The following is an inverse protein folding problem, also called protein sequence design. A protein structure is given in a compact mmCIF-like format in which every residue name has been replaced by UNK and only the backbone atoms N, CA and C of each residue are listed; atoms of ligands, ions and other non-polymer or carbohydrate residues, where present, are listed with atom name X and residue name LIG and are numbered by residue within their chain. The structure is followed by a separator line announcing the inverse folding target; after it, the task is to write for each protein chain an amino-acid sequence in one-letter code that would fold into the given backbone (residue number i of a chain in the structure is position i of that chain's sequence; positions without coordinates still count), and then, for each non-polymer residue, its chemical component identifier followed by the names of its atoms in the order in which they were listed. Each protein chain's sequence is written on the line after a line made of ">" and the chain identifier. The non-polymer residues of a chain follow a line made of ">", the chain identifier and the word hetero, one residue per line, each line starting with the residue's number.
data_IF_125561465099
#
_entry.id   IF_125561465099
#
_cell.length_a   1.000
_cell.length_b   1.000
_cell.length_c   1.000
_cell.angle_alpha   90.00
_cell.angle_beta   90.00
_cell.angle_gamma   90.00
#
_symmetry.space_group_name_H-M   'P 1'
#
loop_
_entity.id
_entity.type
_entity.pdbx_description
1 polymer ?
#
# COMPACT_ATOMS: atom_id res chain seq x y z
N UNK A 1 15.21 -6.53 20.82
CA UNK A 1 13.92 -6.34 20.90
C UNK A 1 13.68 -5.08 20.53
N UNK A 2 13.29 -4.37 19.58
CA UNK A 2 13.34 -2.93 19.55
C UNK A 2 11.52 -3.00 19.57
N UNK A 3 10.96 -2.51 20.71
CA UNK A 3 9.84 -2.18 20.52
C UNK A 3 9.28 -1.03 20.12
N UNK A 4 8.33 -0.67 19.16
CA UNK A 4 7.71 0.44 18.29
C UNK A 4 7.63 1.26 19.57
N UNK A 5 8.28 2.68 19.45
CA UNK A 5 7.82 3.61 20.37
C UNK A 5 6.88 4.20 20.44
N UNK A 6 5.80 4.09 21.42
CA UNK A 6 4.57 4.74 21.42
C UNK A 6 4.08 5.69 20.45
N UNK A 7 2.81 5.26 19.42
CA UNK A 7 2.41 6.69 18.51
C UNK A 7 2.55 8.17 19.48
N UNK A 8 3.37 8.65 19.64
CA UNK A 8 3.77 9.68 20.02
C UNK A 8 4.60 11.18 19.52
N UNK A 9 5.60 10.10 18.19
CA UNK A 9 6.64 10.66 17.60
C UNK A 9 5.86 10.84 15.79
N UNK A 10 5.05 10.40 15.67
CA UNK A 10 4.56 10.07 13.98
C UNK A 10 4.32 11.48 13.61
N UNK A 11 4.68 12.22 12.61
CA UNK A 11 3.83 13.30 11.46
C UNK A 11 2.55 13.33 12.08
N UNK A 12 1.76 13.74 11.55
CA UNK A 12 0.09 13.64 10.94
C UNK A 12 0.10 12.77 10.18
N UNK A 13 -0.92 11.60 10.23
CA UNK A 13 -1.34 11.14 9.14
C UNK A 13 -1.02 11.66 7.57
N UNK A 14 -0.94 10.86 6.60
CA UNK A 14 -0.79 11.77 4.88
C UNK A 14 -2.06 11.39 4.63
N UNK A 15 -2.84 12.42 4.11
CA UNK A 15 -4.13 12.51 3.16
C UNK A 15 -3.65 12.70 1.93
N UNK A 16 -3.96 12.11 0.55
CA UNK A 16 -3.76 12.14 -0.50
C UNK A 16 -5.04 11.75 -1.37
N UNK A 17 -5.47 12.23 -2.28
CA UNK A 17 -6.82 12.09 -2.90
C UNK A 17 -6.16 11.83 -4.72
N UNK A 18 -6.54 10.95 -5.28
CA UNK A 18 -6.30 11.26 -6.85
C UNK A 18 -8.12 11.02 -7.62
N UNK A 19 -7.89 11.64 -8.33
CA UNK A 19 -8.87 11.80 -9.05
C UNK A 19 -8.95 11.42 -10.88
N UNK A 20 -9.81 10.18 -11.38
CA UNK A 20 -8.95 9.52 -12.53
C UNK A 20 -9.78 9.69 -13.53
N UNK A 21 -10.25 10.55 -14.11
CA UNK A 21 -10.74 11.19 -15.18
C UNK A 21 -11.63 12.02 -14.80
N UNK A 22 -13.12 12.32 -15.37
CA UNK A 22 -14.23 13.29 -15.17
C UNK A 22 -14.90 12.71 -14.22
N UNK A 23 -14.76 12.99 -13.13
CA UNK A 23 -15.61 12.24 -11.70
C UNK A 23 -16.07 13.58 -11.11
N UNK A 24 -17.34 13.48 -10.54
CA UNK A 24 -18.06 14.14 -9.56
C UNK A 24 -17.96 13.45 -8.00
N UNK A 25 -16.90 13.91 -7.62
CA UNK A 25 -16.21 13.28 -6.42
C UNK A 25 -17.49 14.06 -4.91
N UNK A 26 -18.20 14.85 -4.92
CA UNK A 26 -19.36 15.48 -4.11
C UNK A 26 -20.98 15.17 -4.18
N UNK A 27 -20.50 13.94 -5.23
CA UNK A 27 -21.94 13.07 -5.36
C UNK A 27 -21.95 12.09 -4.74
N UNK A 28 -22.92 10.96 -4.83
CA UNK A 28 -23.20 9.92 -4.01
C UNK A 28 -21.88 8.53 -4.39
N UNK A 29 -21.34 8.10 -3.51
CA UNK A 29 -19.69 7.43 -3.72
C UNK A 29 -19.82 6.40 -3.23
N UNK A 30 -19.83 5.33 -3.97
CA UNK A 30 -19.48 3.84 -3.53
C UNK A 30 -18.37 3.64 -3.11
N UNK A 31 -17.51 3.48 -1.63
CA UNK A 31 -16.75 3.08 -1.28
C UNK A 31 -15.80 1.64 -1.05
N UNK A 32 -15.20 1.50 -1.13
CA UNK A 32 -14.20 0.52 -1.07
C UNK A 32 -13.08 0.47 0.07
N UNK A 33 -13.14 0.05 0.96
CA UNK A 33 -11.88 0.06 1.98
C UNK A 33 -10.62 -0.96 1.62
N UNK A 34 -9.51 -0.77 1.48
CA UNK A 34 -8.48 -1.56 1.71
C UNK A 34 -7.66 -1.13 2.41
N UNK A 35 -6.52 -2.18 2.97
CA UNK A 35 -5.31 -1.75 3.50
C UNK A 35 -4.40 -1.98 3.47
N UNK A 36 -3.27 -1.51 3.66
CA UNK A 36 -1.59 -1.40 3.33
C UNK A 36 -1.39 -1.39 4.01
N UNK A 37 0.33 -2.77 3.94
CA UNK A 37 1.57 -2.78 4.86
C UNK A 37 2.39 -2.09 4.68
N UNK A 38 2.54 -1.40 5.81
CA UNK A 38 4.80 -0.91 5.17
C UNK A 38 5.35 -1.16 6.32
N UNK A 39 6.10 -2.09 6.17
CA UNK A 39 7.39 -3.27 6.83
C UNK A 39 8.12 -2.78 6.18
N UNK A 40 9.19 -2.14 6.32
CA UNK A 40 10.50 -1.30 7.12
C UNK A 40 11.56 -2.62 7.05
N UNK A 41 12.93 -2.77 6.54
CA UNK A 41 13.89 -3.50 7.16
C UNK A 41 15.08 -2.70 6.62
N UNK A 42 15.96 -2.16 7.78
CA UNK A 42 16.93 -1.57 7.36
C UNK A 42 16.40 -0.14 6.00
N UNK A 43 16.98 0.16 5.12
CA UNK A 43 16.52 0.83 4.27
C UNK A 43 15.57 0.52 3.04
N UNK A 44 15.43 -0.29 3.50
CA UNK A 44 14.51 -1.51 2.85
C UNK A 44 12.92 -1.57 3.06
N UNK A 45 11.78 -1.60 1.69
CA UNK A 45 10.56 -1.92 2.49
C UNK A 45 10.50 -3.19 1.91
N UNK A 46 9.62 -4.16 2.27
CA UNK A 46 8.72 -5.22 1.90
C UNK A 46 7.99 -4.60 1.01
N UNK A 47 7.83 -4.80 -0.83
CA UNK A 47 7.18 -4.68 -1.61
C UNK A 47 6.55 -5.65 -2.74
N UNK A 48 5.60 -5.48 -3.30
CA UNK A 48 5.46 -6.45 -4.57
C UNK A 48 5.70 -6.05 -5.95
N UNK A 49 6.29 -6.88 -6.34
CA UNK A 49 6.74 -6.44 -7.88
C UNK A 49 5.63 -6.75 -9.12
N UNK A 50 5.03 -6.12 -9.80
CA UNK A 50 4.36 -6.70 -10.74
C UNK A 50 5.35 -6.59 -12.10
N UNK A 51 5.72 -8.18 -12.88
CA UNK A 51 6.60 -8.35 -13.48
C UNK A 51 5.97 -7.78 -14.52
N UNK A 52 4.56 -7.82 -14.68
CA UNK A 52 4.38 -7.48 -16.05
C UNK A 52 4.29 -5.72 -16.48
N UNK A 53 3.74 -5.30 -15.33
CA UNK A 53 3.68 -3.59 -15.49
C UNK A 53 5.29 -3.17 -14.85
N UNK A 54 5.95 -3.81 -14.41
CA UNK A 54 7.54 -3.22 -14.08
C UNK A 54 7.18 -2.40 -12.82
N UNK A 55 6.09 -1.99 -11.74
CA UNK A 55 5.76 -1.26 -10.67
C UNK A 55 6.20 -2.08 -9.75
N UNK A 56 6.16 -1.27 -8.63
CA UNK A 56 6.29 -1.90 -7.22
C UNK A 56 5.13 -1.43 -6.17
N UNK A 57 4.60 -2.00 -4.91
CA UNK A 57 3.37 -1.73 -4.78
C UNK A 57 3.68 -1.87 -3.06
N UNK A 58 2.82 -1.67 -2.22
CA UNK A 58 2.60 -2.14 -0.89
C UNK A 58 1.51 -3.24 -0.87
N UNK A 59 2.16 -4.20 -0.04
CA UNK A 59 1.39 -5.40 0.17
C UNK A 59 -0.37 -5.08 0.61
N UNK A 60 -0.75 -5.65 0.04
CA UNK A 60 -2.56 -5.58 1.06
C UNK A 60 -3.30 -5.50 -0.19
N UNK A 61 -4.87 -5.38 0.20
CA UNK A 61 -6.34 -5.40 -0.83
C UNK A 61 -7.14 -5.15 0.44
N UNK A 62 -8.47 -5.79 -0.30
CA UNK A 62 -9.64 -5.36 0.48
C UNK A 62 -9.76 -5.90 1.40
N UNK A 63 -10.53 -5.35 2.24
CA UNK A 63 -11.12 -5.35 3.55
C UNK A 63 -12.49 -6.59 3.62
N UNK A 64 -12.28 -7.70 3.84
CA UNK A 64 -13.57 -8.71 3.82
C UNK A 64 -14.73 -8.28 4.63
N UNK A 65 -16.18 -8.86 4.74
CA UNK A 65 -17.16 -8.77 5.36
C UNK A 65 -16.80 -8.81 6.93
N UNK A 66 -16.94 -8.09 7.93
CA UNK A 66 -16.62 -8.65 9.10
C UNK A 66 -15.30 -8.71 9.77
N UNK A 67 -14.41 -8.72 9.00
CA UNK A 67 -12.97 -8.94 8.87
C UNK A 67 -12.58 -7.05 9.29
N UNK A 68 -11.49 -7.04 10.48
CA UNK A 68 -10.77 -6.50 11.18
C UNK A 68 -9.70 -6.15 10.19
N UNK A 69 -8.93 -4.62 10.20
CA UNK A 69 -7.94 -4.66 9.57
C UNK A 69 -6.56 -5.07 10.22
N UNK A 70 -6.70 -5.82 11.27
CA UNK A 70 -5.57 -6.71 11.83
C UNK A 70 -5.15 -7.72 10.76
N UNK A 71 -6.99 -7.99 10.55
CA UNK A 71 -6.89 -9.51 10.28
C UNK A 71 -6.83 -9.68 8.67
N UNK A 72 -7.12 -8.37 8.13
CA UNK A 72 -6.82 -8.13 6.36
C UNK A 72 -5.47 -8.12 6.11
N UNK A 73 -5.01 -7.00 7.11
CA UNK A 73 -3.02 -6.79 6.65
C UNK A 73 -2.79 -8.53 6.93
N UNK A 74 -3.07 -9.28 7.94
CA UNK A 74 -2.08 -10.57 8.45
C UNK A 74 -2.57 -11.80 7.26
N UNK A 75 -4.16 -11.70 6.52
CA UNK A 75 -4.15 -12.79 5.10
C UNK A 75 -3.83 -11.86 4.02
N UNK A 76 -3.50 -10.68 3.78
CA UNK A 76 -2.99 -9.88 2.53
C UNK A 76 -1.35 -10.39 2.45
N UNK A 77 -0.71 -9.98 3.93
CA UNK A 77 0.83 -9.98 4.13
C UNK A 77 1.21 -11.69 3.56
N UNK A 78 0.70 -12.81 4.20
CA UNK A 78 0.61 -14.36 3.83
C UNK A 78 0.35 -14.87 2.81
N UNK A 79 -0.75 -14.20 1.95
CA UNK A 79 -1.03 -14.70 0.30
C UNK A 79 -0.27 -13.89 -0.64
N UNK A 80 0.45 -12.32 -0.44
CA UNK A 80 1.13 -12.03 -1.12
C UNK A 80 2.22 -12.22 -0.97
N UNK A 81 3.26 -12.05 0.30
CA UNK A 81 4.32 -12.33 0.65
C UNK A 81 4.54 -13.44 1.62
N UNK A 82 3.94 -14.23 1.86
CA UNK A 82 3.98 -15.28 2.57
C UNK A 82 4.60 -14.91 3.56
N UNK A 83 4.46 -13.56 4.51
CA UNK A 83 5.19 -12.84 5.57
C UNK A 83 3.56 -13.19 6.81
N UNK A 84 3.99 -13.55 8.01
CA UNK A 84 3.63 -13.66 8.95
C UNK A 84 3.83 -12.24 9.86
N UNK A 85 2.21 -11.90 10.15
CA UNK A 85 1.97 -10.39 10.81
C UNK A 85 2.24 -10.41 12.07
N UNK A 86 3.34 -9.94 12.49
CA UNK A 86 3.50 -10.03 14.26
C UNK A 86 3.01 -8.31 15.06
N UNK A 87 2.70 -7.36 14.49
CA UNK A 87 2.53 -6.85 14.83
C UNK A 87 1.88 -5.49 14.43
N UNK A 88 0.69 -5.15 14.49
CA UNK A 88 0.13 -3.21 13.85
C UNK A 88 1.03 -1.96 14.37
N UNK A 89 1.13 -1.40 13.50
CA UNK A 89 2.03 -0.17 14.41
C UNK A 89 0.85 0.65 13.88
N UNK A 90 1.20 2.11 14.39
CA UNK A 90 0.44 3.30 13.77
C UNK A 90 -0.13 3.57 12.36
N UNK A 91 -1.42 4.24 12.18
CA UNK A 91 -1.51 4.53 10.56
C UNK A 91 -0.73 5.56 10.56
N UNK A 92 -0.20 5.16 9.26
CA UNK A 92 0.92 6.22 8.25
C UNK A 92 0.16 7.23 7.76
N UNK A 93 -1.20 6.60 7.26
CA UNK A 93 -2.14 7.42 6.32
C UNK A 93 -3.08 6.76 5.08
N UNK A 94 -3.90 7.73 5.06
CA UNK A 94 -4.38 7.08 3.66
C UNK A 94 -4.77 7.66 2.17
N UNK A 95 -5.26 7.05 1.22
CA UNK A 95 -4.78 7.65 0.35
C UNK A 95 -6.39 7.66 -0.44
N UNK A 96 -7.05 8.31 -1.17
CA UNK A 96 -8.48 8.06 -1.72
C UNK A 96 -8.46 7.90 -3.06
N UNK A 97 -8.65 6.79 -4.22
CA UNK A 97 -8.62 6.87 -5.50
C UNK A 97 -10.01 7.18 -6.11
N UNK A 98 -10.33 8.19 -7.07
CA UNK A 98 -12.05 8.66 -7.12
C UNK A 98 -11.67 8.06 -8.94
N UNK A 99 -13.09 7.03 -9.55
CA UNK A 99 -13.00 7.18 -11.27
C UNK A 99 -14.60 7.36 -10.96
N UNK A 100 -15.03 7.27 -11.90
CA UNK A 100 -16.72 7.11 -12.51
C UNK A 100 -16.98 6.11 -11.73
N UNK A 101 -18.35 5.94 -10.90
CA UNK A 101 -18.87 4.69 -10.82
C UNK A 101 -19.47 3.55 -12.57
N UNK A 102 -19.67 2.39 -11.98
CA UNK A 102 -20.08 1.70 -13.30
C UNK A 102 -21.69 1.10 -12.53
N UNK A 103 -21.95 1.30 -11.29
CA UNK A 103 -23.21 0.76 -10.69
C UNK A 103 -24.02 2.05 -10.80
N UNK A 104 -25.34 1.37 -11.06
CA UNK A 104 -26.58 2.51 -11.23
C UNK A 104 -26.80 3.06 -9.73
N UNK A 105 -26.87 4.38 -10.17
CA UNK A 105 -27.01 5.54 -8.61
C UNK A 105 -26.12 5.94 -8.07
N UNK A 106 -24.72 5.70 -8.38
CA UNK A 106 -23.46 6.55 -7.93
C UNK A 106 -22.63 7.34 -8.93
N UNK A 107 -21.91 8.48 -8.20
CA UNK A 107 -21.44 9.27 -9.69
C UNK A 107 -20.15 9.09 -8.97
N UNK A 108 -19.13 8.14 -7.99
CA UNK A 108 -18.24 7.79 -7.77
C UNK A 108 -18.17 6.47 -7.62
N UNK A 109 -17.00 5.72 -7.47
CA UNK A 109 -16.18 4.75 -7.12
C UNK A 109 -15.14 5.40 -6.55
N UNK A 110 -15.31 4.79 -5.07
CA UNK A 110 -14.11 5.47 -4.75
C UNK A 110 -12.76 4.44 -3.61
N UNK A 111 -11.73 4.00 -4.20
CA UNK A 111 -10.96 3.17 -3.13
C UNK A 111 -10.26 3.92 -1.72
N UNK A 112 -10.65 3.36 -1.03
CA UNK A 112 -9.55 4.23 0.19
C UNK A 112 -8.92 3.14 0.77
N UNK A 113 -7.57 3.86 0.94
CA UNK A 113 -6.92 2.78 1.31
C UNK A 113 -6.27 3.57 2.53
N UNK A 114 -5.64 2.49 3.42
CA UNK A 114 -5.27 2.83 4.64
C UNK A 114 -4.05 2.06 5.09
N UNK A 115 -2.67 2.86 5.19
CA UNK A 115 -1.24 2.35 5.64
C UNK A 115 -0.74 2.22 6.63
N UNK A 116 -0.98 1.02 7.35
CA UNK A 116 -0.10 0.93 8.55
C UNK A 116 1.31 0.33 8.56
N UNK A 117 1.76 0.92 9.61
CA UNK A 117 3.34 0.48 9.82
C UNK A 117 3.21 -0.70 10.51
N UNK A 118 3.67 -2.25 10.15
CA UNK A 118 3.77 -3.74 10.34
C UNK A 118 5.15 -4.01 10.25
N UNK A 119 5.10 -5.01 11.18
CA UNK A 119 6.15 -5.68 11.47
C UNK A 119 5.92 -7.39 11.41
N UNK A 120 6.93 -7.82 10.31
CA UNK A 120 6.57 -9.56 10.35
C UNK A 120 7.66 -10.55 10.93
N UNK A 121 7.22 -11.80 11.13
CA UNK A 121 8.05 -12.81 11.29
C UNK A 121 9.76 -12.78 10.30
N UNK A 122 10.31 -13.50 10.95
CA UNK A 122 11.76 -13.26 10.46
C UNK A 122 11.85 -14.62 9.32
N UNK A 123 11.01 -15.16 9.16
CA UNK A 123 10.92 -16.24 7.85
C UNK A 123 9.53 -15.70 7.01
N UNK A 124 9.60 -15.60 5.93
CA UNK A 124 8.91 -16.43 4.81
C UNK A 124 8.57 -17.61 4.26
N UNK A 125 7.46 -17.95 3.93
CA UNK A 125 6.96 -19.06 3.43
C UNK A 125 6.69 -18.95 1.58
N UNK A 126 6.21 -19.77 1.23
CA UNK A 126 5.71 -19.30 -0.04
C UNK A 126 4.54 -18.71 -0.04
N UNK A 127 3.99 -17.54 -1.06
CA UNK A 127 2.95 -16.81 -1.52
C UNK A 127 1.88 -17.75 -1.50
N UNK A 128 0.67 -17.13 -1.64
CA UNK A 128 -0.52 -18.13 -2.20
C UNK A 128 -1.48 -16.81 -3.42
N UNK A 129 -0.40 -16.62 -4.36
CA UNK A 129 -1.50 -15.23 -4.43
C UNK A 129 -2.51 -16.02 -5.71
N UNK A 130 -3.62 -14.84 -5.54
CA UNK A 130 -5.11 -15.21 -6.32
C UNK A 130 -4.05 -15.19 -7.76
N UNK A 131 -5.06 -15.51 -8.31
CA UNK A 131 -5.23 -15.74 -10.22
C UNK A 131 -5.02 -14.41 -10.79
N UNK A 132 -5.39 -13.58 -10.08
CA UNK A 132 -5.61 -12.11 -11.30
C UNK A 132 -3.47 -11.91 -10.83
N UNK A 133 -3.60 -12.19 -9.41
CA UNK A 133 -1.85 -11.75 -8.96
C UNK A 133 -0.54 -12.70 -9.85
N UNK A 134 -1.28 -13.99 -10.41
CA UNK A 134 -0.18 -14.84 -10.67
C UNK A 134 -0.17 -14.19 -12.17
N UNK A 135 -1.56 -14.09 -13.00
CA UNK A 135 -1.28 -12.91 -14.13
C UNK A 135 -0.62 -11.53 -14.39
N UNK A 136 -0.51 -10.83 -13.36
CA UNK A 136 0.10 -9.56 -13.06
C UNK A 136 1.66 -10.36 -13.09
N UNK A 137 1.96 -11.33 -12.64
CA UNK A 137 3.43 -11.58 -12.25
C UNK A 137 3.88 -11.31 -10.74
N UNK A 138 3.20 -11.16 -10.29
CA UNK A 138 3.43 -10.82 -8.87
C UNK A 138 4.56 -11.66 -8.26
N UNK A 139 5.37 -10.87 -7.51
CA UNK A 139 6.86 -11.30 -6.59
C UNK A 139 7.04 -10.24 -5.50
N UNK A 140 7.22 -10.98 -4.30
CA UNK A 140 7.21 -10.33 -3.27
C UNK A 140 8.62 -9.87 -3.20
N UNK A 141 9.38 -8.83 -2.59
CA UNK A 141 10.94 -8.68 -2.62
C UNK A 141 10.99 -7.46 -1.65
N UNK A 142 12.23 -7.19 -1.24
CA UNK A 142 12.71 -6.17 -0.25
C UNK A 142 13.28 -5.22 -1.35
N UNK A 143 13.06 -4.20 -0.98
CA UNK A 143 13.39 -2.65 -2.31
C UNK A 143 14.15 -1.32 -1.54
N UNK A 144 14.91 -1.04 -1.82
CA UNK A 144 15.50 0.00 -1.10
C UNK A 144 14.52 1.64 -1.68
N UNK A 145 13.89 2.02 -0.11
CA UNK A 145 12.91 2.99 -0.82
C UNK A 145 13.54 4.16 -1.91
N UNK A 146 14.50 4.58 -2.00
CA UNK A 146 14.87 5.29 -3.04
C UNK A 146 14.82 4.83 -5.16
N UNK A 147 15.49 3.22 -4.88
CA UNK A 147 15.16 2.49 -6.55
C UNK A 147 13.45 1.77 -6.44
N UNK A 148 12.97 1.94 -5.06
CA UNK A 148 11.13 1.46 -5.27
C UNK A 148 10.50 2.68 -5.80
N UNK A 149 10.90 4.29 -5.84
CA UNK A 149 10.55 5.56 -5.78
C UNK A 149 10.79 5.33 -7.35
N UNK A 150 12.32 5.19 -7.31
CA UNK A 150 12.73 5.30 -8.83
C UNK A 150 12.11 4.77 -10.03
N UNK A 151 11.79 3.32 -9.44
CA UNK A 151 11.17 2.36 -10.78
C UNK A 151 9.83 2.85 -10.99
N UNK A 152 8.94 3.09 -9.99
CA UNK A 152 7.59 3.19 -9.92
C UNK A 152 7.55 5.07 -11.29
N UNK A 153 8.53 6.23 -10.81
CA UNK A 153 8.94 7.22 -11.77
C UNK A 153 9.28 6.85 -12.94
N UNK A 154 9.73 5.77 -13.51
CA UNK A 154 10.06 5.29 -14.57
C UNK A 154 9.25 5.09 -14.95
N UNK A 155 7.86 3.94 -14.64
CA UNK A 155 6.71 3.43 -14.80
C UNK A 155 5.56 4.51 -15.56
N UNK A 156 5.44 5.38 -14.81
CA UNK A 156 4.86 7.03 -14.55
C UNK A 156 4.76 7.97 -15.91
N UNK A 157 6.18 7.44 -16.57
CA UNK A 157 6.42 7.79 -18.03
C UNK A 157 5.85 7.37 -19.17
N UNK A 158 4.96 5.94 -18.49
CA UNK A 158 4.59 5.19 -19.79
C UNK A 158 3.33 4.82 -19.62
N UNK A 159 2.43 3.81 -20.15
CA UNK A 159 1.00 3.52 -19.72
C UNK A 159 1.26 2.83 -18.63
N UNK A 160 0.75 2.85 -17.56
CA UNK A 160 1.08 2.01 -15.82
C UNK A 160 -0.41 1.81 -15.77
N UNK A 161 -0.98 1.11 -14.58
CA UNK A 161 -1.88 1.05 -13.75
C UNK A 161 -2.28 2.41 -12.84
N UNK A 162 -3.58 2.70 -12.77
CA UNK A 162 -3.54 4.04 -12.05
C UNK A 162 -3.14 3.82 -10.65
N UNK A 163 -3.27 2.80 -9.95
CA UNK A 163 -2.45 2.52 -8.46
C UNK A 163 -0.96 3.06 -8.69
N UNK A 164 -0.09 2.77 -9.74
CA UNK A 164 1.26 3.39 -9.86
C UNK A 164 1.11 4.99 -9.02
N UNK A 165 0.17 5.54 -9.93
CA UNK A 165 0.44 6.97 -8.71
C UNK A 165 0.36 6.95 -7.57
N UNK A 166 -0.69 6.56 -7.25
CA UNK A 166 -0.54 6.47 -5.47
C UNK A 166 0.78 5.91 -5.24
N UNK A 167 1.07 5.02 -5.48
CA UNK A 167 1.96 3.92 -4.96
C UNK A 167 3.39 4.80 -4.58
N UNK A 168 3.43 5.58 -5.76
CA UNK A 168 4.91 6.49 -5.94
C UNK A 168 4.41 7.68 -5.47
N UNK A 169 3.46 8.29 -4.65
CA UNK A 169 3.09 9.71 -3.72
C UNK A 169 3.69 8.91 -2.62
N UNK A 170 2.84 7.46 -2.46
CA UNK A 170 2.92 6.67 -0.97
C UNK A 170 4.48 7.16 -0.60
N UNK A 171 5.69 6.10 -1.68
CA UNK A 171 7.07 6.14 -1.24
C UNK A 171 7.88 7.71 -1.29
N UNK A 172 7.30 8.47 -2.06
CA UNK A 172 7.73 9.57 -1.88
C UNK A 172 7.62 10.79 -0.58
N UNK A 173 6.24 10.22 -0.09
CA UNK A 173 6.13 10.97 1.47
C UNK A 173 7.13 9.79 2.41
N UNK A 174 7.22 8.55 2.11
CA UNK A 174 8.10 7.80 3.05
C UNK A 174 9.78 8.05 3.13
N UNK A 175 10.04 8.62 1.71
CA UNK A 175 11.46 9.12 1.24
C UNK A 175 11.05 10.34 2.32
N UNK A 176 10.08 11.32 2.00
CA UNK A 176 10.64 12.75 2.82
C UNK A 176 10.92 12.64 4.24
N UNK A 177 9.98 11.59 5.24
CA UNK A 177 10.42 11.33 6.40
C UNK A 177 10.93 10.72 6.80
N UNK A 178 11.89 9.47 6.29
CA UNK A 178 13.28 9.17 6.22
C UNK A 178 14.02 10.06 6.49
N UNK A 179 14.17 11.34 5.14
CA UNK A 179 14.98 12.13 5.00
C UNK A 179 15.04 13.08 6.08
N UNK A 180 13.88 13.58 7.18
CA UNK A 180 13.77 13.96 8.22
C UNK A 180 13.99 13.15 9.57
N UNK A 181 14.14 12.10 9.24
CA UNK A 181 14.47 11.28 10.90
C UNK A 181 13.55 10.86 10.99
N UNK A 182 12.20 10.85 10.55
CA UNK A 182 10.74 10.82 11.04
C UNK A 182 10.49 8.91 10.86
N UNK A 183 10.91 9.00 10.11
CA UNK A 183 10.90 7.18 9.40
C UNK A 183 12.81 6.36 9.49
N UNK A 184 12.83 6.30 10.90
CA UNK A 184 13.93 5.36 11.52
C UNK A 184 13.77 4.14 11.30
N UNK A 185 14.58 3.28 10.78
CA UNK A 185 13.93 2.18 10.66
C UNK A 185 14.83 1.18 11.74
N UNK A 186 14.32 1.14 12.90
CA UNK A 186 15.26 0.64 14.12
C UNK A 186 15.02 -0.68 13.95
#
# INVERSE_FOLDING_TARGET
>A
MTTFSPASCWPNPFDLSFVHGEVRTDGRTLERLTVRAVVPRGDELLLVHSRVNGDLMFPGGGIEAGESHHVALARELLEECGAELREVGGLLGETREYRAAREPGFDAYCIRSLYYLCRIGDQLVAPQPQPYEIRLGFMPGWFALDEALQTNKTQLAGPCPQWTARETRVLAQLQRWHQQGIFDHG
#
